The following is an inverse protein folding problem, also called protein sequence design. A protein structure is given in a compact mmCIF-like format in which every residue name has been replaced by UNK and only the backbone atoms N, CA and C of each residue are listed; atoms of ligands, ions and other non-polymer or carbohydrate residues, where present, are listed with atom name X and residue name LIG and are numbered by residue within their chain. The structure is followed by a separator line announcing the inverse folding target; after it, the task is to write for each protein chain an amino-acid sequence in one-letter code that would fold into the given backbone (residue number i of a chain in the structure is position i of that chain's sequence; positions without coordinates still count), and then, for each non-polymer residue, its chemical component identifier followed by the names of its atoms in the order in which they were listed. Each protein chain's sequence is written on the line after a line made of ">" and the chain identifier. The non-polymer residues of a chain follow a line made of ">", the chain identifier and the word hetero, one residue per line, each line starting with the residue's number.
data_IF_465406160317
#
_entry.id   IF_465406160317
#
_cell.length_a   1.000
_cell.length_b   1.000
_cell.length_c   1.000
_cell.angle_alpha   90.00
_cell.angle_beta   90.00
_cell.angle_gamma   90.00
#
_symmetry.space_group_name_H-M   'P 1'
#
loop_
_entity.id
_entity.type
_entity.pdbx_description
1 polymer ?
#
# COMPACT_ATOMS: atom_id res chain seq x y z
N UNK A 1 22.65 -4.89 -18.14
CA UNK A 1 22.20 -4.92 -16.51
C UNK A 1 20.59 -5.27 -16.79
N UNK A 2 21.24 -6.17 -15.55
CA UNK A 2 19.93 -6.43 -14.63
C UNK A 2 19.49 -5.98 -13.71
N UNK A 3 17.67 -6.21 -13.30
CA UNK A 3 17.50 -5.46 -12.34
C UNK A 3 16.88 -6.42 -11.49
N UNK A 4 17.79 -6.52 -10.05
CA UNK A 4 17.32 -7.37 -9.02
C UNK A 4 16.26 -7.61 -8.21
N UNK A 5 15.61 -9.03 -7.95
CA UNK A 5 14.58 -9.17 -7.10
C UNK A 5 14.42 -7.99 -6.22
N UNK A 6 15.57 -7.32 -5.59
CA UNK A 6 15.61 -6.38 -4.27
C UNK A 6 15.20 -5.29 -4.57
N UNK A 7 15.56 -5.05 -5.90
CA UNK A 7 14.91 -3.53 -6.79
C UNK A 7 13.32 -3.53 -7.26
N UNK A 8 12.89 -5.13 -7.65
CA UNK A 8 11.49 -4.97 -8.30
C UNK A 8 10.55 -5.13 -6.66
N UNK A 9 11.07 -5.79 -5.51
CA UNK A 9 10.09 -6.02 -4.82
C UNK A 9 9.94 -4.44 -3.82
N UNK A 10 10.99 -3.67 -3.73
CA UNK A 10 11.26 -2.34 -3.41
C UNK A 10 9.88 -1.47 -3.95
N UNK A 11 10.23 -1.79 -5.24
CA UNK A 11 9.41 -0.65 -6.31
C UNK A 11 7.77 -1.26 -5.66
N UNK A 12 7.44 -2.31 -6.02
CA UNK A 12 6.35 -2.67 -5.94
C UNK A 12 5.80 -2.15 -4.30
N UNK A 13 6.48 -2.05 -3.45
CA UNK A 13 6.17 -1.58 -1.92
C UNK A 13 5.61 -0.17 -2.19
N UNK A 14 6.70 0.69 -3.12
CA UNK A 14 6.49 2.12 -3.25
C UNK A 14 5.02 2.18 -3.88
N UNK A 15 5.13 1.41 -4.81
CA UNK A 15 3.77 1.56 -5.94
C UNK A 15 2.20 0.99 -4.54
N UNK A 16 2.29 0.64 -4.20
CA UNK A 16 1.48 0.04 -3.55
C UNK A 16 1.17 0.83 -2.10
N UNK A 17 2.20 1.76 -1.66
CA UNK A 17 2.03 2.33 -0.61
C UNK A 17 1.61 3.88 -1.08
N UNK A 18 1.44 3.96 -2.48
CA UNK A 18 1.21 5.04 -2.94
C UNK A 18 2.22 6.58 -3.10
N UNK A 19 3.45 5.51 -2.44
CA UNK A 19 5.05 6.66 -2.38
C UNK A 19 5.60 6.71 -3.56
N UNK A 20 6.05 8.00 -3.87
CA UNK A 20 6.99 8.27 -5.35
C UNK A 20 8.07 8.01 -5.13
N UNK A 21 8.48 7.88 -4.06
CA UNK A 21 9.98 7.04 -4.15
C UNK A 21 10.97 8.61 -3.98
N UNK A 22 10.23 10.03 -3.65
CA UNK A 22 11.44 10.77 -4.01
C UNK A 22 12.46 11.10 -2.48
N UNK A 23 12.08 10.57 -1.66
CA UNK A 23 13.15 10.60 -0.49
C UNK A 23 13.66 9.22 -1.12
N UNK A 24 13.67 8.48 -1.12
CA UNK A 24 14.51 7.10 -1.57
C UNK A 24 15.42 7.57 -2.52
N UNK A 25 14.69 8.27 -3.27
CA UNK A 25 15.83 8.71 -4.77
C UNK A 25 17.07 9.05 -3.94
N UNK A 26 16.64 10.25 -3.41
CA UNK A 26 17.55 11.49 -3.08
C UNK A 26 18.91 10.72 -2.27
N UNK A 27 18.78 9.72 -1.64
CA UNK A 27 19.69 8.66 -0.86
C UNK A 27 20.37 7.83 -1.43
N UNK A 28 20.64 7.62 -2.86
CA UNK A 28 21.02 6.93 -4.17
C UNK A 28 22.29 7.48 -4.16
N UNK A 29 23.20 6.91 -4.12
CA UNK A 29 24.40 7.37 -4.63
C UNK A 29 25.34 6.47 -5.69
N UNK A 30 24.54 5.24 -5.80
CA UNK A 30 24.97 4.47 -7.17
C UNK A 30 24.15 4.61 -8.28
N UNK A 31 24.61 5.29 -9.45
CA UNK A 31 23.75 5.24 -10.66
C UNK A 31 23.21 4.39 -10.81
N UNK A 32 23.77 2.79 -11.28
CA UNK A 32 22.92 1.40 -11.78
C UNK A 32 21.38 1.52 -10.96
N UNK A 33 21.86 1.34 -9.21
CA UNK A 33 20.61 1.52 -8.60
C UNK A 33 19.59 2.24 -8.82
N UNK A 34 19.98 3.74 -9.43
CA UNK A 34 18.84 4.58 -9.41
C UNK A 34 18.10 4.52 -10.81
N UNK A 35 19.01 3.53 -12.06
CA UNK A 35 18.10 3.31 -13.16
C UNK A 35 17.58 1.68 -13.11
N UNK A 36 17.69 1.14 -12.06
CA UNK A 36 17.12 0.01 -11.85
C UNK A 36 15.64 0.27 -11.30
N UNK A 37 16.36 0.72 -10.23
CA UNK A 37 14.76 1.32 -9.65
C UNK A 37 13.66 1.91 -10.36
N UNK A 38 14.32 2.96 -11.32
CA UNK A 38 13.52 3.53 -12.17
C UNK A 38 12.56 3.13 -13.17
N UNK A 39 13.23 2.09 -13.88
CA UNK A 39 12.76 1.33 -14.89
C UNK A 39 11.62 0.33 -14.02
N UNK A 40 12.34 -0.23 -12.66
CA UNK A 40 11.58 -1.03 -12.14
C UNK A 40 10.03 -0.60 -11.56
N UNK A 41 9.78 0.45 -11.24
CA UNK A 41 8.95 1.41 -10.83
C UNK A 41 8.30 1.88 -12.03
N UNK A 42 8.75 2.27 -13.53
CA UNK A 42 7.79 2.23 -14.60
C UNK A 42 7.25 1.56 -15.04
N UNK A 43 7.51 -0.42 -15.12
CA UNK A 43 7.07 -1.64 -15.65
C UNK A 43 6.34 -1.71 -13.93
N UNK A 44 6.31 -1.73 -12.98
CA UNK A 44 5.72 -2.11 -11.82
C UNK A 44 3.93 -1.36 -12.15
N UNK A 45 4.53 0.00 -12.14
CA UNK A 45 3.23 1.02 -12.16
C UNK A 45 2.64 0.97 -13.63
N UNK A 46 2.68 0.07 -14.47
CA UNK A 46 2.64 -0.03 -16.06
C UNK A 46 2.60 1.55 -16.54
N UNK A 47 3.75 2.24 -16.41
CA UNK A 47 3.47 3.31 -16.91
C UNK A 47 4.86 3.29 -18.17
N UNK A 48 4.88 4.45 -19.09
CA UNK A 48 5.67 4.57 -20.13
C UNK A 48 6.73 5.63 -19.53
N UNK A 49 8.07 5.24 -20.12
CA UNK A 49 9.24 6.22 -19.85
C UNK A 49 8.92 6.97 -20.89
N UNK A 50 9.14 8.51 -20.39
CA UNK A 50 8.68 9.79 -20.43
C UNK A 50 9.59 10.81 -19.71
N UNK A 51 10.27 11.59 -21.23
CA UNK A 51 11.77 12.54 -20.79
C UNK A 51 10.97 13.94 -21.70
N UNK A 52 10.86 14.88 -20.65
CA UNK A 52 11.14 15.79 -21.09
C UNK A 52 12.06 16.63 -21.13
N UNK A 53 12.23 17.18 -23.04
CA UNK A 53 13.23 17.46 -23.05
C UNK A 53 13.35 19.17 -22.60
N UNK A 54 12.43 19.75 -22.81
CA UNK A 54 12.37 21.26 -22.05
C UNK A 54 12.80 21.08 -20.97
N UNK A 55 12.50 20.49 -19.83
CA UNK A 55 12.94 20.81 -18.50
C UNK A 55 14.43 19.68 -18.41
N UNK A 56 14.93 19.05 -19.54
CA UNK A 56 15.98 18.07 -18.77
C UNK A 56 15.83 17.07 -18.36
N UNK A 57 14.54 16.70 -18.30
CA UNK A 57 14.26 15.75 -16.79
C UNK A 57 13.08 14.37 -17.18
N UNK A 58 13.07 13.26 -16.39
CA UNK A 58 11.94 12.49 -17.06
C UNK A 58 10.87 12.81 -15.68
N UNK A 59 9.98 12.79 -16.33
CA UNK A 59 8.38 12.84 -15.53
C UNK A 59 7.24 12.01 -15.13
N UNK A 60 6.65 11.69 -14.38
CA UNK A 60 5.30 10.97 -14.21
C UNK A 60 6.44 9.86 -13.07
N UNK A 61 5.79 8.35 -12.81
CA UNK A 61 5.61 7.79 -12.05
C UNK A 61 7.07 7.37 -11.99
N UNK A 62 7.65 7.70 -10.52
CA UNK A 62 8.70 7.25 -9.97
C UNK A 62 9.89 8.13 -10.89
N UNK A 63 9.82 9.14 -10.98
CA UNK A 63 10.49 9.82 -12.49
C UNK A 63 11.91 10.85 -11.05
N UNK A 64 11.48 10.73 -10.19
CA UNK A 64 12.44 11.07 -8.95
C UNK A 64 13.96 10.16 -9.22
N UNK A 65 13.86 8.59 -9.59
CA UNK A 65 14.64 7.55 -9.55
C UNK A 65 15.30 8.11 -11.18
N UNK A 66 14.79 8.54 -12.13
CA UNK A 66 15.22 8.92 -13.13
C UNK A 66 16.32 9.72 -13.48
N UNK A 67 15.68 10.61 -12.79
CA UNK A 67 16.88 12.36 -12.71
C UNK A 67 17.80 12.08 -11.50
N UNK A 68 17.39 11.45 -10.82
CA UNK A 68 18.70 11.24 -9.76
C UNK A 68 19.87 10.28 -10.87
N UNK A 69 19.51 8.98 -11.60
CA UNK A 69 20.51 8.88 -12.42
C UNK A 69 20.98 9.40 -13.19
N UNK A 70 20.54 10.68 -13.71
CA UNK A 70 21.06 11.78 -14.70
C UNK A 70 22.07 12.75 -14.06
N UNK A 71 21.60 12.55 -12.77
CA UNK A 71 22.32 13.43 -11.45
C UNK A 71 23.66 12.74 -11.46
N UNK A 72 23.42 11.09 -11.24
CA UNK A 72 25.05 10.21 -11.43
C UNK A 72 25.48 10.35 -12.34
N UNK A 73 25.28 10.86 -13.44
CA UNK A 73 26.19 10.60 -14.97
C UNK A 73 25.60 9.34 -15.63
N UNK A 74 24.19 8.95 -15.91
CA UNK A 74 23.54 8.15 -17.25
C UNK A 74 23.47 9.01 -18.17
N UNK A 75 23.30 7.98 -19.42
CA UNK A 75 22.92 9.20 -19.84
C UNK A 75 20.96 8.33 -20.57
N UNK A 76 20.41 9.69 -21.33
CA UNK A 76 19.07 8.59 -21.37
C UNK A 76 19.21 7.65 -22.46
N UNK A 77 20.11 6.94 -22.99
CA UNK A 77 20.15 6.13 -23.87
C UNK A 77 20.54 5.28 -23.10
N UNK A 78 20.99 4.76 -22.10
CA UNK A 78 21.57 4.36 -20.99
C UNK A 78 20.31 3.93 -20.07
N UNK A 79 20.00 4.50 -19.69
CA UNK A 79 18.22 4.34 -19.01
C UNK A 79 17.18 3.93 -20.17
N UNK A 80 17.06 4.38 -21.18
CA UNK A 80 16.22 3.93 -22.32
C UNK A 80 16.71 1.64 -22.66
N UNK A 81 18.26 1.40 -22.91
CA UNK A 81 18.55 0.56 -23.00
C UNK A 81 18.37 -0.52 -21.91
N UNK A 82 18.11 0.18 -20.87
CA UNK A 82 17.73 -0.68 -19.42
C UNK A 82 16.16 -0.94 -19.73
N UNK A 83 15.38 -0.31 -20.13
CA UNK A 83 14.28 0.32 -19.88
C UNK A 83 13.47 -0.94 -21.28
N UNK A 84 14.27 -0.75 -22.52
CA UNK A 84 14.08 -1.82 -23.13
C UNK A 84 14.26 -3.51 -23.39
N UNK A 85 15.33 -3.94 -22.27
CA UNK A 85 15.67 -4.47 -22.03
C UNK A 85 15.38 -6.00 -21.06
N UNK A 86 14.32 -5.22 -19.81
CA UNK A 86 13.99 -5.17 -18.87
C UNK A 86 12.30 -5.55 -19.20
N UNK A 87 11.62 -6.77 -19.05
CA UNK A 87 10.32 -6.63 -18.47
C UNK A 87 10.36 -7.25 -17.56
N UNK A 88 8.79 -6.67 -16.84
CA UNK A 88 8.12 -7.32 -15.39
C UNK A 88 8.35 -8.86 -15.72
N UNK A 89 9.53 -9.59 -14.13
CA UNK A 89 9.24 -10.55 -14.49
C UNK A 89 7.94 -11.36 -13.80
N UNK A 90 7.65 -12.35 -14.21
CA UNK A 90 6.19 -13.16 -13.50
C UNK A 90 5.55 -12.89 -12.42
N UNK A 91 6.87 -13.56 -11.45
CA UNK A 91 6.43 -13.70 -10.03
C UNK A 91 6.24 -12.08 -9.77
N UNK A 92 6.27 -11.20 -10.24
CA UNK A 92 6.14 -9.91 -9.67
C UNK A 92 4.76 -9.99 -9.83
N UNK A 93 4.50 -9.81 -11.28
CA UNK A 93 3.20 -9.63 -11.90
C UNK A 93 2.24 -10.06 -11.17
N UNK A 94 2.45 -11.70 -10.82
CA UNK A 94 1.15 -12.38 -10.00
C UNK A 94 1.17 -11.78 -8.37
N UNK A 95 2.33 -10.81 -8.24
CA UNK A 95 2.43 -10.91 -6.77
C UNK A 95 1.59 -9.26 -6.90
N UNK A 96 1.76 -8.53 -8.02
CA UNK A 96 1.21 -7.07 -8.32
C UNK A 96 -0.35 -7.92 -8.33
N UNK A 97 -0.88 -8.35 -8.81
CA UNK A 97 -1.82 -9.31 -9.44
C UNK A 97 -2.72 -9.16 -8.17
N UNK A 98 -2.36 -10.43 -7.30
CA UNK A 98 -2.34 -10.32 -5.85
C UNK A 98 -2.38 -9.41 -4.98
N UNK A 99 -2.01 -8.39 -4.64
CA UNK A 99 -2.09 -7.05 -3.98
C UNK A 99 -2.61 -5.70 -4.45
N UNK A 100 -3.46 -6.02 -5.50
CA UNK A 100 -4.19 -5.59 -6.25
C UNK A 100 -5.52 -5.59 -5.63
N UNK A 101 -6.41 -4.48 -5.75
CA UNK A 101 -7.32 -4.42 -4.27
C UNK A 101 -7.65 -4.74 -2.91
N UNK A 102 -6.37 -4.53 -2.70
CA UNK A 102 -6.02 -4.68 -1.05
C UNK A 102 -5.81 -3.74 -0.46
N UNK A 103 -6.33 -2.50 -1.22
CA UNK A 103 -6.00 -0.89 -0.74
C UNK A 103 -4.95 -0.54 0.11
N UNK A 104 -3.45 -1.15 -0.15
CA UNK A 104 -2.63 -0.94 0.47
C UNK A 104 -2.53 1.23 0.68
N UNK A 105 -3.01 1.25 -0.62
CA UNK A 105 -1.77 2.78 -0.80
C UNK A 105 -3.61 3.82 -0.16
N UNK A 106 -4.52 2.83 0.51
CA UNK A 106 -5.74 3.37 0.82
C UNK A 106 -5.13 4.17 2.08
N UNK A 107 -5.31 5.46 2.29
CA UNK A 107 -5.25 6.25 3.31
C UNK A 107 -6.03 5.60 4.52
N UNK A 108 -7.28 4.94 4.60
CA UNK A 108 -8.08 5.12 5.72
C UNK A 108 -7.82 3.35 5.48
N UNK A 109 -7.16 2.18 5.21
CA UNK A 109 -7.57 0.52 5.93
C UNK A 109 -5.79 0.18 5.17
N UNK A 110 -5.21 0.90 4.71
CA UNK A 110 -3.73 0.83 3.57
C UNK A 110 -3.12 -0.07 4.76
N UNK A 111 -2.50 0.48 6.28
CA UNK A 111 -1.74 -0.48 7.02
C UNK A 111 -2.44 -1.19 7.62
N UNK A 112 -3.93 -1.38 7.92
CA UNK A 112 -4.43 -2.61 8.04
C UNK A 112 -4.55 -3.46 6.98
N UNK A 113 -4.92 -3.19 6.20
CA UNK A 113 -4.35 -4.48 5.04
C UNK A 113 -3.07 -5.07 4.39
N UNK A 114 -2.01 -3.78 5.03
CA UNK A 114 -0.60 -4.56 4.94
C UNK A 114 0.00 -5.47 6.10
N UNK A 115 -0.80 -5.13 7.68
CA UNK A 115 -0.34 -6.07 8.59
C UNK A 115 -1.16 -7.46 8.43
N UNK A 116 -2.24 -7.77 7.90
CA UNK A 116 -3.12 -8.70 7.61
C UNK A 116 -2.04 -9.51 6.50
N UNK A 117 -2.03 -9.22 5.45
CA UNK A 117 -1.01 -9.89 4.43
C UNK A 117 0.16 -9.79 5.25
N UNK A 118 0.65 -8.86 5.60
CA UNK A 118 2.41 -9.62 6.12
C UNK A 118 1.81 -10.15 8.01
N UNK A 119 0.65 -10.99 7.82
CA UNK A 119 0.40 -12.00 9.04
C UNK A 119 -0.04 -13.79 8.16
N UNK A 120 0.02 -13.46 6.97
CA UNK A 120 0.01 -14.46 6.17
C UNK A 120 -1.42 -15.05 5.80
N UNK A 121 -1.60 -13.87 6.17
CA UNK A 121 -3.59 -14.18 6.10
C UNK A 121 -4.03 -12.86 4.03
N UNK A 122 -5.22 -13.40 3.48
CA UNK A 122 -5.65 -12.96 2.68
C UNK A 122 -6.53 -11.58 2.81
N UNK A 123 -6.99 -10.22 2.84
CA UNK A 123 -7.77 -9.54 2.98
C UNK A 123 -8.38 -9.23 0.72
N UNK A 124 -9.75 -9.49 1.34
CA UNK A 124 -10.87 -8.99 0.05
C UNK A 124 -12.06 -8.27 0.41
N UNK A 125 -11.96 -6.84 0.20
CA UNK A 125 -13.04 -5.65 0.05
C UNK A 125 -14.23 -6.17 -0.70
N UNK A 126 -15.31 -5.81 0.19
CA UNK A 126 -16.72 -6.45 -0.32
C UNK A 126 -17.37 -5.28 -0.80
N UNK A 127 -17.60 -4.93 0.32
CA UNK A 127 -18.26 -3.30 0.16
C UNK A 127 -17.74 -2.23 0.93
N UNK A 128 -17.75 -1.25 0.82
CA UNK A 128 -17.90 0.09 1.77
C UNK A 128 -18.16 1.21 1.98
N UNK A 129 -18.58 1.82 3.10
CA UNK A 129 -19.94 2.47 2.45
C UNK A 129 -20.13 3.63 3.92
N UNK A 130 -21.16 4.12 4.74
CA UNK A 130 -21.09 5.09 5.98
C UNK A 130 -20.82 3.76 7.12
N UNK A 131 -20.54 4.60 7.68
CA UNK A 131 -20.59 3.58 9.58
C UNK A 131 -21.59 2.52 9.52
N UNK A 132 -21.24 1.21 9.83
CA UNK A 132 -21.81 -0.20 9.95
C UNK A 132 -22.29 -0.21 11.54
N UNK A 133 -21.07 -0.10 12.79
CA UNK A 133 -21.13 -0.16 13.82
C UNK A 133 -21.85 0.91 14.70
N UNK A 134 -22.35 0.29 15.89
CA UNK A 134 -23.03 1.39 16.31
C UNK A 134 -21.65 2.83 17.15
N UNK A 135 -20.65 2.48 17.70
CA UNK A 135 -19.76 3.36 17.90
C UNK A 135 -19.20 4.34 16.66
N UNK A 136 -19.39 3.54 15.51
CA UNK A 136 -18.92 4.32 14.00
C UNK A 136 -20.50 5.25 14.18
N UNK A 137 -21.50 4.96 14.36
CA UNK A 137 -22.45 6.16 14.28
C UNK A 137 -22.67 6.94 15.21
N UNK A 138 -22.21 6.44 16.31
CA UNK A 138 -21.96 7.59 17.61
C UNK A 138 -21.33 8.40 17.13
N UNK A 139 -19.86 7.94 16.79
CA UNK A 139 -18.55 9.04 16.25
C UNK A 139 -19.39 10.05 14.83
N UNK A 140 -19.93 9.95 14.17
CA UNK A 140 -20.35 10.71 13.41
C UNK A 140 -21.40 11.41 14.36
N UNK A 141 -22.45 11.43 14.76
CA UNK A 141 -23.08 11.92 15.59
C UNK A 141 -22.91 12.56 16.54
N UNK A 142 -21.84 12.39 17.20
CA UNK A 142 -21.00 13.26 18.28
C UNK A 142 -19.83 14.24 18.26
N UNK A 143 -19.78 14.48 16.52
CA UNK A 143 -18.75 15.60 16.47
C UNK A 143 -19.01 15.56 15.26
N UNK A 144 -19.17 17.02 14.93
CA UNK A 144 -18.91 17.86 13.36
C UNK A 144 -17.47 17.64 12.55
N UNK A 145 -16.59 17.03 13.03
CA UNK A 145 -14.90 16.39 12.42
C UNK A 145 -14.60 15.16 12.67
N UNK A 146 -15.75 14.34 13.04
CA UNK A 146 -15.03 13.11 13.10
C UNK A 146 -16.32 11.93 11.95
N UNK A 147 -15.36 11.45 11.06
CA UNK A 147 -15.60 10.85 9.89
C UNK A 147 -15.67 9.44 9.90
N UNK A 148 -16.75 8.53 9.51
CA UNK A 148 -16.25 6.93 9.58
C UNK A 148 -16.69 6.24 8.10
N UNK A 149 -15.89 5.58 7.47
CA UNK A 149 -15.95 4.82 6.61
C UNK A 149 -16.01 3.62 7.18
N UNK A 150 -17.29 3.01 6.61
CA UNK A 150 -17.30 1.22 7.30
C UNK A 150 -16.90 0.53 6.15
N UNK A 151 -16.82 -0.79 6.37
CA UNK A 151 -15.88 -1.80 5.27
C UNK A 151 -16.40 -3.12 5.65
N UNK A 152 -16.91 -4.03 4.52
CA UNK A 152 -16.99 -5.24 4.89
C UNK A 152 -15.75 -6.01 3.79
N UNK A 153 -15.12 -7.64 4.50
CA UNK A 153 -14.07 -7.62 4.12
C UNK A 153 -14.01 -9.42 4.51
N UNK A 154 -14.08 -9.69 3.32
CA UNK A 154 -13.37 -11.28 3.61
C UNK A 154 -12.12 -11.53 3.89
N UNK A 155 -11.70 -12.45 4.91
CA UNK A 155 -10.38 -12.79 5.07
C UNK A 155 -9.88 -14.21 5.01
N UNK A 156 -9.11 -14.24 4.23
CA UNK A 156 -8.90 -15.68 4.50
C UNK A 156 -7.34 -16.59 4.69
N UNK A 157 -7.18 -17.11 5.59
CA UNK A 157 -6.18 -17.84 6.17
C UNK A 157 -6.32 -19.31 6.31
N UNK A 158 -5.61 -20.24 5.17
CA UNK A 158 -5.43 -21.32 4.84
C UNK A 158 -6.49 -21.86 3.79
N UNK A 159 -7.53 -22.70 4.52
CA UNK A 159 -8.63 -22.61 3.65
C UNK A 159 -10.15 -22.03 4.39
N UNK A 160 -9.48 -21.44 5.21
CA UNK A 160 -10.59 -21.38 5.97
C UNK A 160 -11.08 -19.47 5.69
N UNK A 161 -12.21 -19.02 5.42
CA UNK A 161 -12.87 -18.04 5.25
C UNK A 161 -13.64 -17.21 6.62
N UNK A 162 -13.42 -16.18 6.33
CA UNK A 162 -14.10 -15.06 7.68
C UNK A 162 -14.84 -13.92 7.36
N UNK A 163 -15.91 -13.31 7.79
CA UNK A 163 -15.98 -12.18 7.30
C UNK A 163 -15.93 -10.93 8.52
N UNK A 164 -14.73 -9.78 7.83
CA UNK A 164 -14.98 -9.34 8.97
C UNK A 164 -15.61 -7.75 8.38
N UNK A 165 -15.92 -7.37 9.57
CA UNK A 165 -16.89 -6.34 9.05
C UNK A 165 -16.49 -4.85 10.04
N UNK A 166 -16.44 -3.77 9.89
CA UNK A 166 -15.46 -2.69 10.66
C UNK A 166 -16.02 -1.46 10.26
N UNK A 167 -15.68 -0.50 10.95
CA UNK A 167 -15.70 1.25 10.69
C UNK A 167 -13.94 1.93 10.51
N UNK A 168 -13.80 1.85 10.01
CA UNK A 168 -12.19 3.08 10.26
C UNK A 168 -12.58 4.54 10.27
N UNK A 169 -12.17 5.26 11.32
CA UNK A 169 -12.61 6.42 12.05
C UNK A 169 -11.42 7.34 11.76
N UNK A 170 -11.78 8.77 11.28
CA UNK A 170 -10.62 9.41 11.26
C UNK A 170 -11.66 11.09 12.04
N UNK A 171 -10.11 11.90 12.00
CA UNK A 171 -10.64 13.36 12.75
C UNK A 171 -10.02 14.11 11.49
N UNK A 172 -10.61 15.25 11.33
CA UNK A 172 -10.38 16.46 10.27
C UNK A 172 -9.54 16.04 8.64
N UNK A 173 -9.94 14.53 8.21
CA UNK A 173 -9.31 14.43 7.09
C UNK A 173 -7.63 13.79 7.09
N UNK A 174 -7.51 13.64 8.69
CA UNK A 174 -5.91 12.74 8.71
C UNK A 174 -6.39 11.13 8.57
N UNK A 175 -5.29 10.45 7.86
CA UNK A 175 -6.11 8.97 8.08
C UNK A 175 -6.96 8.29 9.39
N UNK A 176 -6.76 7.40 9.57
CA UNK A 176 -7.99 6.72 10.61
C UNK A 176 -7.01 6.92 11.93
N UNK A 177 -7.72 6.87 12.93
CA UNK A 177 -7.26 7.52 14.06
C UNK A 177 -8.05 5.90 14.98
N UNK A 178 -8.33 5.18 14.55
CA UNK A 178 -9.04 3.73 15.04
C UNK A 178 -10.09 3.39 14.13
N UNK A 179 -10.06 1.81 14.33
CA UNK A 179 -11.42 1.04 13.49
C UNK A 179 -12.03 0.16 14.63
N UNK A 180 -13.40 -0.02 14.92
CA UNK A 180 -14.28 -0.43 15.51
C UNK A 180 -14.98 -1.44 14.36
N UNK A 181 -14.73 -3.22 15.08
CA UNK A 181 -15.34 -3.92 14.51
C UNK A 181 -16.86 -4.33 14.92
N UNK A 182 -17.49 -4.95 14.00
CA UNK A 182 -19.01 -5.31 13.86
C UNK A 182 -19.02 -6.48 14.52
N UNK A 183 -18.71 -6.98 15.63
CA UNK A 183 -19.46 -7.89 16.73
C UNK A 183 -20.26 -7.40 17.56
N UNK A 184 -21.21 -8.42 17.84
CA UNK A 184 -22.19 -8.26 19.25
C UNK A 184 -21.51 -8.04 20.65
N UNK A 185 -20.30 -8.79 20.79
CA UNK A 185 -19.51 -8.64 21.99
C UNK A 185 -18.10 -8.57 21.87
N UNK A 186 -17.62 -7.36 20.84
CA UNK A 186 -16.32 -7.06 21.11
C UNK A 186 -16.57 -5.23 21.00
N UNK A 187 -17.16 -5.40 22.52
CA UNK A 187 -16.83 -4.11 22.95
C UNK A 187 -15.74 -3.52 23.09
N UNK A 188 -15.11 -2.38 22.73
CA UNK A 188 -13.98 -2.04 22.51
C UNK A 188 -12.81 -2.63 21.67
N UNK A 189 -11.64 -1.56 21.19
CA UNK A 189 -10.70 -2.79 21.21
C UNK A 189 -10.09 -2.53 19.69
N UNK A 190 -10.15 -1.54 18.30
CA UNK A 190 -9.29 -0.55 18.46
C UNK A 190 -9.25 0.67 18.38
N UNK A 191 -9.53 1.02 19.77
CA UNK A 191 -9.25 2.23 19.91
C UNK A 191 -7.40 2.62 20.13
N UNK A 192 -6.91 3.75 19.05
CA UNK A 192 -6.03 3.75 18.81
C UNK A 192 -4.94 3.07 18.26
N UNK A 193 -4.63 2.98 16.77
CA UNK A 193 -3.36 2.47 15.99
C UNK A 193 -2.32 3.11 16.44
N UNK A 194 -1.91 4.38 17.12
CA UNK A 194 -0.83 4.51 17.32
C UNK A 194 0.36 4.03 18.06
N UNK A 195 -0.32 2.97 18.71
CA UNK A 195 0.57 1.76 20.15
C UNK A 195 0.36 0.53 19.80
N UNK A 196 -0.24 -0.49 19.46
CA UNK A 196 -0.41 -1.92 19.09
C UNK A 196 0.90 -1.92 18.50
N UNK A 197 1.36 -3.53 18.85
CA UNK A 197 2.35 -4.24 18.46
C UNK A 197 1.44 -5.09 17.79
N UNK A 198 2.54 -5.30 16.10
CA UNK A 198 1.67 -5.93 15.25
C UNK A 198 1.49 -7.57 15.68
N UNK A 199 1.86 -8.03 16.32
CA UNK A 199 1.19 -9.27 17.26
C UNK A 199 -0.14 -9.50 17.93
N UNK A 200 -0.41 -8.05 18.09
CA UNK A 200 -1.64 -7.98 19.31
C UNK A 200 -2.80 -7.98 18.15
N UNK A 201 -2.92 -7.11 17.40
CA UNK A 201 -3.63 -7.01 15.92
C UNK A 201 -3.68 -8.48 15.74
N UNK A 202 -2.65 -9.10 15.20
CA UNK A 202 -2.62 -10.44 14.74
C UNK A 202 -3.98 -11.43 15.20
N UNK A 203 -3.34 -11.15 16.42
CA UNK A 203 -4.21 -12.12 17.85
C UNK A 203 -5.61 -11.93 17.81
N UNK A 204 -5.82 -10.33 18.06
CA UNK A 204 -7.22 -10.17 17.64
C UNK A 204 -8.19 -10.20 16.92
N UNK A 205 -7.72 -10.41 15.52
CA UNK A 205 -8.19 -10.62 14.08
C UNK A 205 -8.70 -12.01 14.77
N UNK A 206 -7.13 -13.04 14.91
CA UNK A 206 -7.32 -14.48 15.25
C UNK A 206 -8.02 -14.75 16.41
N UNK A 207 -8.47 -14.30 16.80
CA UNK A 207 -9.76 -13.93 18.31
C UNK A 207 -10.63 -13.83 17.84
N UNK A 208 -11.49 -12.89 16.95
CA UNK A 208 -12.35 -12.47 17.03
C UNK A 208 -13.02 -13.50 15.25
N UNK A 209 -12.43 -13.67 14.88
CA UNK A 209 -12.41 -15.01 13.85
C UNK A 209 -12.86 -16.24 14.59
N UNK A 210 -12.36 -17.10 15.69
CA UNK A 210 -12.14 -18.47 16.06
C UNK A 210 -13.38 -17.65 16.97
N UNK A 211 -14.49 -16.68 17.28
CA UNK A 211 -15.67 -16.74 17.97
C UNK A 211 -16.94 -16.50 17.05
N UNK A 212 -16.66 -16.26 15.60
CA UNK A 212 -17.61 -16.72 14.85
C UNK A 212 -18.19 -17.99 14.26
#
# INVERSE_FOLDING_TARGET
>A
MTITDKDWTRMIDLDLSGNDGAKTAKIIKNKEKAISRFVAGLKVSNSNLAFCNVLNRYVGSFSDFGNKALELGASQEDIQKVYNTNQLPKKFSDKIQKLSGKKLNNMFVGDLSKKILDAGMDINFISSGNAITCEGKEAMQRNGRKWTIGYKTEITKGNDKFLLTFDAITCEGGGPTSYVIANYESDHIFHTFGKLPKTRLIRFVLNCLSKS
#
